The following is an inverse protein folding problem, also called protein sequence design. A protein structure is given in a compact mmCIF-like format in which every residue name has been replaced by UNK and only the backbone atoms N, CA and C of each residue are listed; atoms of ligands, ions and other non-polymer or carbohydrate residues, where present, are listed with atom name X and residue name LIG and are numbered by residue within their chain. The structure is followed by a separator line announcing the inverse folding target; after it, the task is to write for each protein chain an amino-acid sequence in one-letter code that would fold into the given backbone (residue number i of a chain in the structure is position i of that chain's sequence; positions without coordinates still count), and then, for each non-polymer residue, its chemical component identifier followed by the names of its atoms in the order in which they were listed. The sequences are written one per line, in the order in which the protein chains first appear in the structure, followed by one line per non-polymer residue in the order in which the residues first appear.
data_IF_029875555454
#
_entry.id   IF_029875555454
#
_cell.length_a   1.000
_cell.length_b   1.000
_cell.length_c   1.000
_cell.angle_alpha   90.00
_cell.angle_beta   90.00
_cell.angle_gamma   90.00
#
_symmetry.space_group_name_H-M   'P 1'
#
loop_
_entity.id
_entity.type
_entity.pdbx_description
1 polymer ?
#
# COMPACT_ATOMS: atom_id res chain seq x y z
N UNK A 1 7.66 8.89 -15.96
CA UNK A 1 7.47 7.67 -15.70
C UNK A 1 8.11 6.73 -16.98
N UNK A 2 9.05 6.27 -16.04
CA UNK A 2 9.50 4.97 -16.75
C UNK A 2 9.36 3.26 -16.14
N UNK A 3 9.12 2.42 -17.20
CA UNK A 3 8.72 1.01 -16.32
C UNK A 3 9.72 0.08 -17.49
N UNK A 4 10.42 -0.33 -16.91
CA UNK A 4 10.94 -1.98 -17.04
C UNK A 4 10.65 -3.43 -16.20
N UNK A 5 10.13 -4.24 -17.77
CA UNK A 5 9.26 -5.25 -17.27
C UNK A 5 10.00 -6.61 -17.95
N UNK A 6 10.56 -7.32 -17.54
CA UNK A 6 11.22 -8.58 -17.80
C UNK A 6 11.07 -9.79 -17.04
N UNK A 7 10.18 -11.03 -17.56
CA UNK A 7 9.78 -11.86 -17.59
C UNK A 7 10.52 -13.43 -18.09
N UNK A 8 11.35 -13.80 -17.82
CA UNK A 8 11.77 -15.43 -18.29
C UNK A 8 10.87 -16.56 -17.65
N UNK A 9 10.64 -17.37 -18.71
CA UNK A 9 9.95 -18.50 -18.14
C UNK A 9 10.60 -19.54 -18.51
N UNK A 10 10.82 -20.98 -17.65
CA UNK A 10 11.71 -21.63 -17.74
C UNK A 10 10.88 -22.86 -17.73
N UNK A 11 10.31 -24.01 -18.79
CA UNK A 11 9.94 -25.27 -18.96
C UNK A 11 10.55 -26.37 -18.48
N UNK A 12 10.67 -27.39 -17.73
CA UNK A 12 11.12 -28.00 -17.05
C UNK A 12 10.80 -29.48 -17.50
N UNK A 13 8.85 -29.62 -17.71
CA UNK A 13 8.29 -30.49 -18.04
C UNK A 13 7.45 -30.13 -18.53
N UNK A 14 6.33 -30.90 -18.82
CA UNK A 14 4.97 -30.72 -19.36
C UNK A 14 3.97 -30.25 -18.54
N UNK A 15 4.40 -30.42 -17.33
CA UNK A 15 3.25 -29.97 -15.83
C UNK A 15 4.34 -29.42 -14.97
N UNK A 16 5.20 -28.65 -15.35
CA UNK A 16 6.19 -28.04 -14.20
C UNK A 16 6.29 -27.12 -14.90
N UNK A 17 6.47 -25.96 -14.83
CA UNK A 17 7.13 -25.10 -15.59
C UNK A 17 7.76 -23.69 -14.35
N UNK A 18 8.47 -23.15 -14.47
CA UNK A 18 8.74 -21.81 -13.64
C UNK A 18 9.04 -20.27 -14.61
N UNK A 19 8.90 -19.25 -13.77
CA UNK A 19 8.83 -18.34 -14.10
C UNK A 19 9.93 -17.20 -13.37
N UNK A 20 10.43 -16.05 -13.62
CA UNK A 20 11.15 -14.94 -12.97
C UNK A 20 10.75 -13.97 -13.65
N UNK A 21 10.18 -13.24 -12.87
CA UNK A 21 9.77 -11.52 -13.26
C UNK A 21 11.08 -10.74 -12.36
N UNK A 22 11.01 -9.72 -13.44
CA UNK A 22 11.60 -8.48 -12.69
C UNK A 22 11.10 -7.03 -13.02
N UNK A 23 10.39 -5.99 -12.62
CA UNK A 23 10.20 -4.79 -12.74
C UNK A 23 10.71 -4.01 -12.12
N UNK A 24 11.14 -2.92 -13.09
CA UNK A 24 11.58 -1.57 -12.58
C UNK A 24 10.76 -0.38 -13.03
N UNK A 25 10.63 1.01 -11.87
CA UNK A 25 9.65 1.47 -12.27
C UNK A 25 10.43 2.72 -11.49
N UNK A 26 10.01 4.13 -12.14
CA UNK A 26 10.54 5.41 -11.51
C UNK A 26 9.39 6.40 -12.06
N UNK A 27 8.77 6.87 -11.19
CA UNK A 27 7.69 7.97 -11.21
C UNK A 27 8.62 9.15 -10.37
N UNK A 28 8.49 10.10 -11.61
CA UNK A 28 8.64 11.55 -11.30
C UNK A 28 7.52 12.40 -11.49
N UNK A 29 7.23 13.49 -9.81
CA UNK A 29 5.86 13.77 -10.46
C UNK A 29 6.44 15.41 -9.75
N UNK A 30 6.21 16.70 -10.61
CA UNK A 30 6.36 18.02 -10.08
C UNK A 30 5.29 18.26 -10.70
N UNK A 31 4.51 19.22 -9.48
CA UNK A 31 3.30 20.17 -9.35
C UNK A 31 4.16 20.94 -9.01
N UNK A 32 3.43 22.44 -9.32
CA UNK A 32 3.69 24.06 -9.20
C UNK A 32 2.54 24.43 -9.04
N UNK A 33 1.90 24.72 -7.96
CA UNK A 33 0.62 26.06 -7.67
C UNK A 33 1.54 27.31 -7.23
N UNK A 34 0.96 28.37 -8.15
CA UNK A 34 0.99 29.79 -8.52
C UNK A 34 -0.21 30.30 -8.14
N UNK A 35 -0.36 31.27 -7.04
CA UNK A 35 -1.03 32.60 -6.36
C UNK A 35 -0.24 33.72 -7.30
N UNK A 36 -0.52 34.92 -8.05
CA UNK A 36 -0.09 36.17 -8.32
C UNK A 36 -0.32 36.88 -7.38
N UNK A 37 -0.24 38.16 -7.42
CA UNK A 37 -0.43 39.45 -6.33
C UNK A 37 -1.99 39.98 -6.89
N UNK A 38 -2.48 39.65 -7.83
CA UNK A 38 -3.79 39.57 -8.66
C UNK A 38 -5.49 38.56 -8.11
N UNK A 39 -4.67 37.49 -7.27
CA UNK A 39 -5.52 36.84 -6.81
C UNK A 39 -5.99 36.38 -5.78
N UNK A 40 -7.19 36.26 -5.31
CA UNK A 40 -8.34 36.30 -3.98
C UNK A 40 -7.42 35.90 -2.81
N UNK A 41 -6.69 34.77 -2.68
CA UNK A 41 -6.21 34.15 -1.78
C UNK A 41 -4.99 35.10 -1.23
N UNK A 42 -3.88 35.70 -2.43
CA UNK A 42 -2.96 36.55 -2.19
C UNK A 42 -3.20 37.47 -1.27
N UNK A 43 -4.57 38.25 -1.81
CA UNK A 43 -5.28 39.57 -1.21
C UNK A 43 -5.64 39.26 0.42
N UNK A 44 -5.87 37.73 0.44
CA UNK A 44 -6.49 36.97 1.72
C UNK A 44 -5.58 36.97 2.84
N UNK A 45 -3.98 36.73 2.33
CA UNK A 45 -3.08 36.17 3.00
C UNK A 45 -1.98 37.76 3.28
N UNK A 46 -2.36 38.78 2.59
CA UNK A 46 -1.88 40.24 2.34
C UNK A 46 -2.34 41.02 3.30
N UNK A 47 -3.23 40.91 3.45
CA UNK A 47 -4.90 41.56 4.78
C UNK A 47 -4.87 42.80 3.72
N UNK A 48 -4.91 42.92 2.57
CA UNK A 48 -5.10 44.01 1.75
C UNK A 48 -5.88 43.93 0.59
N UNK A 49 -6.34 45.03 -0.05
CA UNK A 49 -7.12 44.93 -1.22
C UNK A 49 -6.35 44.95 -2.55
N UNK A 50 -6.48 44.70 -4.14
CA UNK A 50 -5.75 44.19 -4.96
C UNK A 50 -4.76 45.42 -4.78
N UNK A 51 -3.88 46.08 -4.91
CA UNK A 51 -3.10 46.94 -5.22
C UNK A 51 -2.79 48.19 -4.35
N UNK A 52 -2.82 47.47 -3.31
CA UNK A 52 -2.50 48.60 -1.93
C UNK A 52 -1.71 48.12 -0.79
N UNK A 53 -1.00 48.46 -0.63
CA UNK A 53 0.60 48.38 -0.21
C UNK A 53 0.16 47.61 1.46
N UNK A 54 0.87 46.21 1.46
CA UNK A 54 0.68 45.21 2.77
C UNK A 54 1.26 45.95 3.54
N UNK A 55 0.11 45.27 4.77
CA UNK A 55 0.55 46.45 6.39
C UNK A 55 1.47 45.49 6.61
N UNK A 56 1.99 46.03 7.69
CA UNK A 56 3.28 45.54 8.61
C UNK A 56 3.14 44.69 9.29
N UNK A 57 1.94 43.54 9.66
CA UNK A 57 1.47 42.26 9.50
C UNK A 57 1.60 41.87 8.76
N UNK A 58 1.37 41.85 7.75
CA UNK A 58 1.45 40.79 6.51
C UNK A 58 2.51 40.02 6.49
N UNK A 59 1.59 38.20 6.11
CA UNK A 59 2.68 37.35 5.86
C UNK A 59 3.12 37.24 4.55
N UNK A 60 2.29 38.40 3.92
CA UNK A 60 2.70 38.25 1.99
C UNK A 60 3.21 39.12 1.69
N UNK A 61 4.38 40.32 2.13
CA UNK A 61 3.73 41.72 1.92
C UNK A 61 3.83 42.19 0.23
N UNK A 62 5.21 41.49 -0.43
CA UNK A 62 5.03 41.63 -2.05
C UNK A 62 5.37 40.29 -2.66
N UNK A 63 4.76 40.60 -3.87
CA UNK A 63 4.58 39.28 -4.91
C UNK A 63 3.73 38.34 -4.33
N UNK A 64 3.30 37.13 -5.22
CA UNK A 64 2.82 35.71 -4.99
C UNK A 64 3.19 34.53 -4.38
N UNK A 65 2.33 33.87 -4.06
CA UNK A 65 2.91 32.84 -3.18
C UNK A 65 2.99 31.71 -4.44
N UNK A 66 4.18 30.42 -4.09
CA UNK A 66 5.04 29.68 -5.36
C UNK A 66 4.79 28.45 -4.11
N UNK A 67 4.06 27.29 -4.35
CA UNK A 67 4.20 26.39 -3.93
C UNK A 67 4.96 25.16 -4.96
N UNK A 68 5.89 24.22 -4.49
CA UNK A 68 6.50 23.55 -5.50
C UNK A 68 6.20 22.04 -4.46
N UNK A 69 6.24 21.13 -5.49
CA UNK A 69 6.10 19.73 -5.13
C UNK A 69 6.84 19.17 -5.59
N UNK A 70 8.25 18.37 -5.44
CA UNK A 70 8.54 17.51 -6.32
C UNK A 70 8.63 16.06 -5.70
N UNK A 71 8.18 15.16 -6.40
CA UNK A 71 8.17 13.44 -5.94
C UNK A 71 8.89 12.67 -7.14
N UNK A 72 9.86 11.67 -6.24
CA UNK A 72 10.15 10.64 -6.71
C UNK A 72 10.01 9.44 -6.36
N UNK A 73 9.58 8.33 -6.96
CA UNK A 73 9.51 7.40 -6.33
C UNK A 73 10.31 6.40 -7.46
N UNK A 74 10.83 5.10 -7.02
CA UNK A 74 11.56 4.22 -7.68
C UNK A 74 11.30 2.57 -6.91
N UNK A 75 10.89 1.89 -7.53
CA UNK A 75 9.81 0.59 -7.29
C UNK A 75 11.02 -0.34 -7.96
N UNK A 76 11.52 -1.58 -7.38
CA UNK A 76 12.14 -2.47 -8.16
C UNK A 76 11.19 -3.67 -7.31
N UNK A 77 11.23 -4.77 -8.39
CA UNK A 77 10.54 -6.20 -7.72
C UNK A 77 11.62 -7.42 -8.11
N UNK A 78 11.31 -8.08 -7.10
CA UNK A 78 11.97 -9.53 -8.27
C UNK A 78 10.88 -10.92 -7.55
N UNK A 79 10.27 -11.42 -8.55
CA UNK A 79 9.26 -12.82 -8.28
C UNK A 79 10.28 -14.53 -8.70
N UNK A 80 10.12 -14.86 -8.15
CA UNK A 80 10.83 -16.26 -8.91
C UNK A 80 9.73 -17.49 -8.19
N UNK A 81 8.76 -18.58 -9.31
CA UNK A 81 8.06 -18.88 -8.76
C UNK A 81 7.76 -20.22 -9.75
N UNK A 82 7.79 -21.16 -9.03
CA UNK A 82 7.56 -22.89 -9.71
C UNK A 82 5.92 -22.71 -10.05
N UNK A 83 5.38 -23.44 -11.26
CA UNK A 83 3.92 -24.12 -11.27
C UNK A 83 4.06 -24.92 -11.63
N UNK A 84 3.21 -25.63 -11.07
CA UNK A 84 3.00 -27.45 -11.32
C UNK A 84 1.54 -27.02 -11.68
N UNK A 85 1.23 -28.03 -12.66
CA UNK A 85 -0.08 -28.58 -12.96
C UNK A 85 -0.48 -29.93 -13.71
N UNK A 86 -0.38 -30.98 -12.79
CA UNK A 86 -0.53 -32.29 -13.43
C UNK A 86 -2.05 -32.72 -13.39
N UNK A 87 -2.40 -33.89 -14.25
CA UNK A 87 -3.53 -34.46 -14.25
C UNK A 87 -2.94 -35.63 -13.90
N UNK A 88 -3.55 -36.54 -13.25
CA UNK A 88 -3.31 -37.94 -13.08
C UNK A 88 -5.04 -38.95 -12.69
N UNK A 89 -4.06 -40.28 -12.52
CA UNK A 89 -5.39 -41.54 -12.36
C UNK A 89 -5.80 -42.06 -13.81
N UNK A 90 -6.83 -42.90 -13.34
CA UNK A 90 -7.70 -43.48 -14.61
C UNK A 90 -8.61 -42.41 -15.22
N UNK A 91 -8.71 -42.23 -16.52
CA UNK A 91 -9.32 -41.25 -16.92
C UNK A 91 -8.89 -39.30 -16.75
N UNK A 92 -7.64 -39.03 -16.29
CA UNK A 92 -7.12 -37.41 -15.65
C UNK A 92 -8.21 -37.38 -14.69
N UNK A 93 -8.67 -38.05 -13.70
CA UNK A 93 -9.70 -37.66 -13.21
C UNK A 93 -9.49 -36.59 -11.94
N UNK A 94 -7.96 -36.79 -11.76
CA UNK A 94 -7.31 -35.87 -10.69
C UNK A 94 -6.48 -34.83 -11.06
N UNK A 95 -6.43 -34.07 -10.67
CA UNK A 95 -6.08 -32.12 -11.07
C UNK A 95 -5.59 -32.12 -9.65
N UNK A 96 -3.64 -31.89 -9.82
CA UNK A 96 -3.10 -30.97 -8.81
C UNK A 96 -2.62 -29.76 -9.78
N UNK A 97 -3.10 -28.35 -8.89
CA UNK A 97 -2.50 -27.26 -9.50
C UNK A 97 -1.87 -26.49 -8.22
N UNK A 98 -0.68 -26.07 -8.59
CA UNK A 98 0.21 -25.45 -7.31
C UNK A 98 1.39 -24.41 -7.73
N UNK A 99 1.25 -23.57 -6.92
CA UNK A 99 2.45 -22.55 -7.02
C UNK A 99 3.50 -22.47 -5.93
N UNK A 100 4.60 -22.32 -5.50
CA UNK A 100 5.38 -21.99 -4.97
C UNK A 100 6.16 -20.88 -5.25
N UNK A 101 6.38 -19.57 -4.81
CA UNK A 101 6.89 -18.38 -5.10
C UNK A 101 7.92 -18.08 -3.92
N UNK A 102 8.66 -16.79 -4.53
CA UNK A 102 9.08 -15.92 -3.61
C UNK A 102 9.45 -14.47 -3.94
N UNK A 103 8.97 -13.46 -3.33
CA UNK A 103 8.94 -12.20 -3.90
C UNK A 103 10.12 -11.36 -3.48
N UNK A 104 10.40 -10.25 -3.84
CA UNK A 104 10.84 -8.94 -3.00
C UNK A 104 11.30 -7.89 -3.47
N UNK A 105 10.66 -6.68 -2.57
CA UNK A 105 10.55 -5.54 -3.70
C UNK A 105 10.89 -4.74 -2.64
N UNK A 106 11.62 -3.27 -3.50
CA UNK A 106 12.13 -2.08 -2.48
C UNK A 106 11.36 -1.14 -2.69
N UNK A 107 10.76 0.30 -2.16
CA UNK A 107 10.30 1.08 -2.59
C UNK A 107 10.89 2.15 -2.26
N UNK A 108 11.22 2.93 -2.67
CA UNK A 108 11.87 4.50 -2.14
C UNK A 108 11.42 5.64 -2.90
N UNK A 109 10.66 6.03 -2.31
CA UNK A 109 9.91 7.67 -2.24
C UNK A 109 10.40 8.71 -1.12
N UNK A 110 11.41 10.13 -2.11
CA UNK A 110 11.50 11.02 -2.10
C UNK A 110 11.37 12.33 -2.54
N UNK A 111 10.51 12.93 -1.44
CA UNK A 111 9.99 14.07 -1.84
C UNK A 111 11.04 15.41 -1.30
N UNK A 112 10.30 16.47 -2.08
CA UNK A 112 10.85 17.92 -2.15
C UNK A 112 9.66 18.56 -1.76
N UNK A 113 9.17 19.54 -0.83
CA UNK A 113 8.09 20.27 -0.37
C UNK A 113 8.53 21.61 0.07
N UNK A 114 8.06 22.85 -0.77
CA UNK A 114 8.87 24.06 -0.52
C UNK A 114 7.52 25.38 -1.15
N UNK A 115 7.43 26.35 -0.41
CA UNK A 115 6.35 27.61 -0.30
C UNK A 115 7.00 28.57 0.01
N UNK A 116 7.06 29.49 -1.24
CA UNK A 116 8.10 30.61 -1.19
C UNK A 116 7.08 31.66 -1.79
N UNK A 117 6.87 33.07 -0.81
CA UNK A 117 6.51 33.98 -0.80
C UNK A 117 7.59 35.18 -1.35
N UNK A 118 6.36 36.03 -2.05
CA UNK A 118 7.34 37.36 -2.63
C UNK A 118 7.61 37.28 -4.35
N UNK A 119 7.19 35.97 -5.07
CA UNK A 119 7.28 35.44 -6.48
C UNK A 119 6.61 36.24 -7.23
N UNK A 120 7.23 36.43 -8.31
CA UNK A 120 6.95 37.25 -9.51
C UNK A 120 7.05 36.71 -11.08
N UNK A 121 5.93 35.97 -11.26
CA UNK A 121 6.07 35.23 -12.45
C UNK A 121 6.40 36.22 -13.72
N UNK A 122 5.92 36.86 -13.70
CA UNK A 122 5.56 38.23 -15.40
C UNK A 122 7.56 39.09 -14.74
N UNK A 123 8.12 38.91 -13.77
CA UNK A 123 9.16 39.42 -13.62
C UNK A 123 10.31 38.80 -13.70
N UNK A 124 10.37 38.06 -14.84
CA UNK A 124 11.68 37.01 -14.92
C UNK A 124 11.10 35.73 -14.04
N UNK A 125 10.33 35.35 -13.15
CA UNK A 125 10.77 34.74 -12.72
C UNK A 125 11.49 34.83 -11.29
N UNK A 126 11.35 35.88 -10.40
CA UNK A 126 12.33 36.47 -9.70
C UNK A 126 11.25 36.67 -8.14
N UNK A 127 12.17 36.42 -7.15
CA UNK A 127 11.96 36.35 -6.07
C UNK A 127 11.96 38.00 -4.99
N UNK A 128 11.08 38.78 -4.39
CA UNK A 128 11.31 40.26 -3.81
C UNK A 128 12.21 39.74 -2.46
N UNK A 129 12.96 40.46 -1.95
CA UNK A 129 13.60 40.74 -1.04
C UNK A 129 12.88 41.21 0.15
N UNK A 130 12.50 40.54 1.14
CA UNK A 130 11.66 41.35 2.03
C UNK A 130 12.53 41.72 3.14
N UNK A 131 12.49 42.49 3.73
CA UNK A 131 13.35 43.03 5.07
C UNK A 131 12.66 42.06 6.57
N UNK A 132 13.82 41.64 6.64
CA UNK A 132 13.20 40.99 8.36
C UNK A 132 12.21 41.48 9.49
N UNK A 133 13.37 43.14 9.85
CA UNK A 133 13.05 44.25 10.49
C UNK A 133 11.21 44.71 10.22
N UNK A 134 10.68 44.70 9.10
CA UNK A 134 9.65 45.49 8.34
C UNK A 134 8.07 44.64 8.73
N UNK A 135 8.71 43.24 8.16
CA UNK A 135 7.21 42.50 8.47
C UNK A 135 7.39 41.11 9.30
N UNK A 136 7.87 41.37 10.65
CA UNK A 136 7.87 40.56 11.81
C UNK A 136 6.75 39.23 11.52
N UNK A 137 5.43 39.17 11.10
CA UNK A 137 4.80 38.03 10.45
C UNK A 137 5.01 37.41 9.24
N UNK A 138 6.27 38.23 8.31
CA UNK A 138 6.35 37.39 7.13
C UNK A 138 7.89 36.44 7.44
N UNK A 139 8.68 36.91 8.53
CA UNK A 139 9.50 36.38 8.97
C UNK A 139 9.51 35.26 9.85
N UNK A 140 8.61 35.55 11.08
CA UNK A 140 7.82 34.13 11.78
C UNK A 140 6.93 33.16 10.87
N UNK A 141 6.30 33.18 9.52
CA UNK A 141 5.84 32.45 8.37
C UNK A 141 6.58 31.73 7.99
N UNK A 142 8.11 32.27 7.38
CA UNK A 142 9.07 31.30 6.85
C UNK A 142 10.10 30.76 7.74
N UNK A 143 10.37 31.10 8.99
CA UNK A 143 11.03 30.44 10.17
C UNK A 143 9.83 29.08 10.16
N UNK A 144 8.58 29.24 10.25
CA UNK A 144 7.72 28.13 10.53
C UNK A 144 7.33 27.14 9.64
N UNK A 145 7.65 28.15 7.93
CA UNK A 145 7.61 27.14 6.99
C UNK A 145 8.76 26.70 5.67
N UNK A 146 9.60 26.13 6.87
CA UNK A 146 11.18 25.40 5.98
C UNK A 146 10.58 24.46 4.82
N UNK A 147 11.43 24.43 4.04
CA UNK A 147 11.07 23.53 2.92
C UNK A 147 11.59 22.10 4.00
N UNK A 148 10.69 20.55 3.16
CA UNK A 148 10.14 19.74 3.79
C UNK A 148 10.80 18.70 2.55
N UNK A 149 11.71 17.96 3.85
CA UNK A 149 12.01 16.58 2.42
C UNK A 149 11.74 15.48 3.15
N UNK A 150 11.57 14.72 2.44
CA UNK A 150 10.86 13.03 2.99
C UNK A 150 11.52 12.42 1.88
N UNK A 151 12.21 11.20 2.86
CA UNK A 151 13.04 10.23 2.06
C UNK A 151 12.40 8.80 3.03
N UNK A 152 11.52 8.25 2.15
CA UNK A 152 10.76 6.74 3.04
C UNK A 152 11.71 5.92 1.81
N UNK A 153 11.94 4.23 2.74
CA UNK A 153 12.23 3.39 2.28
C UNK A 153 11.49 2.38 2.91
N UNK A 154 10.94 1.43 1.91
CA UNK A 154 10.19 0.46 2.40
C UNK A 154 10.60 -1.08 1.35
N UNK A 155 11.05 -2.38 2.18
CA UNK A 155 11.32 -3.34 1.55
C UNK A 155 10.24 -4.22 2.16
N UNK A 156 10.12 -5.11 0.94
CA UNK A 156 9.06 -6.25 1.61
C UNK A 156 10.06 -7.06 0.77
N UNK A 157 9.56 -8.72 1.48
CA UNK A 157 9.94 -9.95 1.27
C UNK A 157 8.23 -10.87 1.77
N UNK A 158 8.46 -12.14 0.61
CA UNK A 158 7.14 -12.66 0.89
C UNK A 158 7.94 -14.26 0.04
N UNK A 159 7.43 -15.02 0.90
CA UNK A 159 6.85 -16.49 0.40
C UNK A 159 5.58 -17.15 0.23
N UNK A 160 5.64 -17.18 -0.98
CA UNK A 160 3.66 -18.10 -1.09
C UNK A 160 3.70 -19.78 -1.34
N UNK A 161 2.69 -20.44 -1.04
CA UNK A 161 2.55 -21.39 -1.88
C UNK A 161 0.66 -21.65 -1.78
N UNK A 162 0.53 -21.87 -2.73
CA UNK A 162 -0.91 -22.49 -3.13
C UNK A 162 -0.73 -23.98 -3.85
N UNK A 163 -1.65 -24.41 -3.45
CA UNK A 163 -2.18 -26.04 -3.53
C UNK A 163 -3.34 -25.81 -3.81
N UNK A 164 -3.51 -26.41 -5.22
CA UNK A 164 -5.05 -27.34 -5.73
C UNK A 164 -4.94 -28.43 -5.97
N UNK A 165 -5.88 -29.04 -5.17
CA UNK A 165 -6.30 -30.13 -5.54
C UNK A 165 -8.11 -30.42 -5.92
N UNK A 166 -8.39 -30.82 -7.24
CA UNK A 166 -9.14 -31.12 -7.77
C UNK A 166 -9.64 -33.01 -8.00
N UNK A 167 -10.84 -33.00 -7.80
CA UNK A 167 -11.31 -34.67 -8.00
C UNK A 167 -12.24 -34.62 -8.85
N UNK A 168 -12.70 -34.90 -10.58
CA UNK A 168 -13.46 -34.71 -11.42
C UNK A 168 -13.88 -33.03 -11.05
N UNK A 169 -15.37 -32.80 -11.34
CA UNK A 169 -15.51 -32.20 -10.67
C UNK A 169 -16.69 -31.85 -9.26
N UNK A 170 -16.27 -33.19 -9.06
CA UNK A 170 -17.12 -33.07 -7.65
C UNK A 170 -16.19 -32.95 -6.47
N UNK A 171 -15.09 -32.65 -6.59
CA UNK A 171 -14.35 -32.21 -5.05
C UNK A 171 -13.66 -31.10 -5.40
N UNK A 172 -13.12 -30.04 -5.04
CA UNK A 172 -11.71 -29.16 -4.95
C UNK A 172 -11.60 -28.72 -3.32
N UNK A 173 -10.31 -28.93 -3.68
CA UNK A 173 -9.53 -28.99 -1.95
C UNK A 173 -8.61 -27.73 -2.66
N UNK A 174 -8.51 -26.35 -1.84
CA UNK A 174 -7.62 -25.24 -1.79
C UNK A 174 -6.84 -24.92 -0.14
N UNK A 175 -5.90 -24.83 -0.54
CA UNK A 175 -4.90 -24.53 0.18
C UNK A 175 -3.56 -23.46 0.07
N UNK A 176 -3.38 -22.33 0.60
CA UNK A 176 -3.21 -21.33 0.08
C UNK A 176 -2.77 -20.73 1.91
N UNK A 177 -0.53 -20.34 1.52
CA UNK A 177 -0.11 -20.05 2.70
C UNK A 177 0.65 -18.95 2.37
N UNK A 178 0.90 -17.70 3.05
CA UNK A 178 2.19 -16.96 2.59
C UNK A 178 2.62 -16.67 3.39
N UNK A 179 3.92 -15.77 3.88
CA UNK A 179 4.44 -15.16 4.72
C UNK A 179 5.55 -14.10 4.09
N UNK A 180 5.13 -13.04 4.89
CA UNK A 180 5.31 -11.75 4.42
C UNK A 180 6.27 -11.03 5.91
N UNK A 181 7.58 -10.58 5.37
CA UNK A 181 8.13 -9.26 6.05
C UNK A 181 8.27 -7.89 5.60
N UNK A 182 8.38 -7.11 6.31
CA UNK A 182 8.89 -5.83 5.85
C UNK A 182 9.91 -5.09 6.95
N UNK A 183 10.86 -4.19 6.59
CA UNK A 183 11.70 -3.19 7.43
C UNK A 183 10.56 -2.23 8.08
N UNK A 184 9.36 -2.19 7.98
CA UNK A 184 8.27 -1.67 8.50
C UNK A 184 8.08 -2.12 10.23
N UNK A 185 8.44 -3.74 10.11
CA UNK A 185 8.06 -4.53 11.80
C UNK A 185 9.01 -4.24 12.36
N UNK A 186 8.83 -4.45 13.45
CA UNK A 186 9.92 -4.44 15.08
C UNK A 186 10.66 -4.92 15.01
N UNK A 187 11.91 -4.29 15.11
CA UNK A 187 13.20 -5.27 15.45
C UNK A 187 13.02 -6.68 16.45
N UNK A 188 12.24 -6.69 17.35
CA UNK A 188 12.15 -7.11 18.58
C UNK A 188 10.94 -7.89 18.69
N UNK A 189 9.78 -8.00 17.35
CA UNK A 189 8.84 -8.70 17.45
C UNK A 189 9.45 -10.12 16.81
N UNK A 190 8.72 -10.89 17.99
CA UNK A 190 8.44 -12.37 17.45
C UNK A 190 7.91 -12.88 15.77
N UNK A 191 6.64 -11.85 15.50
CA UNK A 191 6.37 -12.30 14.44
C UNK A 191 6.56 -10.96 13.53
N UNK A 192 8.35 -10.88 12.79
CA UNK A 192 8.50 -10.43 11.60
C UNK A 192 7.98 -10.87 10.49
N UNK A 193 7.62 -12.33 10.61
CA UNK A 193 6.63 -13.15 9.43
C UNK A 193 5.56 -13.39 10.19
N UNK A 194 4.89 -12.67 9.31
CA UNK A 194 3.42 -13.05 9.75
C UNK A 194 2.74 -14.11 8.89
N UNK A 195 2.12 -16.13 9.13
CA UNK A 195 1.89 -16.45 7.92
C UNK A 195 0.13 -16.03 8.14
N UNK A 196 0.44 -15.80 7.07
CA UNK A 196 -1.53 -15.79 6.13
C UNK A 196 -1.30 -16.97 6.15
N UNK A 197 -2.53 -17.85 6.11
CA UNK A 197 -3.44 -19.24 5.52
C UNK A 197 -4.63 -18.80 5.11
N UNK A 198 -5.16 -19.68 4.31
CA UNK A 198 -6.48 -20.13 3.72
C UNK A 198 -5.96 -21.62 3.00
N UNK A 199 -7.50 -22.17 4.63
CA UNK A 199 -7.97 -23.49 3.64
C UNK A 199 -9.47 -23.63 2.97
N UNK A 200 -9.96 -23.92 1.70
CA UNK A 200 -11.30 -23.77 1.24
C UNK A 200 -11.54 -25.36 0.51
N UNK A 201 -12.58 -25.47 0.73
CA UNK A 201 -13.21 -26.63 -0.39
C UNK A 201 -14.53 -26.60 -0.87
N UNK A 202 -14.81 -27.06 -2.09
CA UNK A 202 -16.08 -27.09 -2.79
C UNK A 202 -16.29 -28.69 -3.28
N UNK A 203 -17.67 -28.93 -2.61
CA UNK A 203 -18.28 -30.27 -3.04
C UNK A 203 -19.42 -29.80 -4.01
N UNK A 204 -19.41 -30.93 -5.28
CA UNK A 204 -20.48 -30.51 -6.24
C UNK A 204 -21.76 -31.85 -6.38
N UNK A 205 -22.55 -31.85 -4.95
CA UNK A 205 -23.02 -32.94 -4.70
C UNK A 205 -23.94 -33.15 -6.19
N UNK A 206 -24.10 -32.23 -7.28
CA UNK A 206 -25.26 -32.70 -8.18
C UNK A 206 -24.37 -33.76 -9.19
N UNK A 207 -23.07 -33.91 -8.87
CA UNK A 207 -22.30 -35.13 -9.89
C UNK A 207 -22.15 -36.44 -8.90
N UNK A 208 -22.80 -36.42 -7.97
CA UNK A 208 -23.20 -37.83 -7.25
C UNK A 208 -24.11 -38.48 -7.57
N UNK A 209 -23.62 -39.51 -8.03
CA UNK A 209 -25.02 -41.01 -8.88
C UNK A 209 -26.40 -40.94 -7.84
N UNK A 210 -26.23 -40.50 -6.85
CA UNK A 210 -27.81 -40.70 -5.74
C UNK A 210 -28.16 -39.81 -5.79
N UNK A 211 -27.81 -38.13 -6.26
CA UNK A 211 -28.58 -36.97 -6.53
C UNK A 211 -28.68 -36.80 -7.63
N UNK A 212 -28.60 -37.34 -8.37
CA UNK A 212 -28.55 -36.72 -9.85
C UNK A 212 -30.16 -37.42 -10.62
N UNK A 213 -30.62 -36.19 -11.06
CA UNK A 213 -32.17 -35.81 -11.12
C UNK A 213 -32.23 -35.10 -12.27
N UNK A 214 -32.52 -34.80 -13.06
CA UNK A 214 -32.49 -33.93 -14.38
C UNK A 214 -33.61 -32.58 -14.01
N UNK A 215 -33.94 -32.27 -12.90
CA UNK A 215 -34.21 -30.92 -11.99
C UNK A 215 -33.22 -30.44 -11.83
N UNK A 216 -32.15 -31.36 -11.07
CA UNK A 216 -30.90 -30.34 -10.63
C UNK A 216 -29.59 -30.03 -11.19
N UNK A 217 -29.44 -29.13 -12.00
CA UNK A 217 -28.33 -28.93 -12.38
C UNK A 217 -27.07 -28.65 -11.24
N UNK A 218 -27.48 -28.09 -10.19
CA UNK A 218 -26.12 -27.96 -9.30
C UNK A 218 -26.60 -27.59 -8.20
N UNK A 219 -25.59 -28.30 -7.34
CA UNK A 219 -25.81 -28.39 -5.98
C UNK A 219 -24.29 -28.39 -5.14
N UNK A 220 -23.79 -27.46 -4.78
CA UNK A 220 -22.30 -26.77 -4.35
C UNK A 220 -22.83 -26.54 -2.68
N UNK A 221 -21.92 -27.14 -2.11
CA UNK A 221 -21.19 -26.86 -0.16
C UNK A 221 -20.27 -26.01 -0.90
N UNK A 222 -19.56 -25.15 -0.33
CA UNK A 222 -18.58 -24.67 -0.05
C UNK A 222 -18.35 -24.17 1.47
N UNK A 223 -17.33 -24.17 1.78
CA UNK A 223 -16.35 -23.85 2.75
C UNK A 223 -15.34 -22.98 3.11
N UNK A 224 -14.63 -22.52 3.83
CA UNK A 224 -13.62 -21.43 3.75
C UNK A 224 -12.89 -21.31 5.29
N UNK A 225 -11.75 -21.45 5.72
CA UNK A 225 -11.52 -20.99 7.01
C UNK A 225 -10.09 -20.53 6.81
N UNK A 226 -9.96 -19.66 7.21
CA UNK A 226 -8.47 -18.91 7.20
C UNK A 226 -7.94 -17.52 8.36
N UNK A 227 -6.55 -17.00 8.06
CA UNK A 227 -6.35 -16.00 8.92
C UNK A 227 -5.79 -14.91 7.86
N UNK A 228 -5.76 -13.72 8.06
CA UNK A 228 -5.59 -12.44 7.79
C UNK A 228 -4.56 -11.68 8.55
N UNK A 229 -3.74 -11.12 8.34
CA UNK A 229 -2.76 -10.35 9.12
C UNK A 229 -3.22 -9.00 8.58
N UNK A 230 -2.93 -8.14 9.53
CA UNK A 230 -3.41 -6.77 8.71
C UNK A 230 -2.31 -5.71 9.57
N UNK A 231 -1.32 -4.78 9.14
CA UNK A 231 -0.84 -3.94 9.80
C UNK A 231 -1.47 -2.50 9.51
N UNK A 232 -1.30 -1.66 10.87
CA UNK A 232 -1.62 -0.13 10.76
C UNK A 232 -0.45 0.77 10.13
N UNK A 233 -1.37 1.48 9.18
CA UNK A 233 -0.13 2.32 8.27
C UNK A 233 -0.06 3.46 9.66
N UNK A 234 1.45 3.75 9.42
CA UNK A 234 1.55 5.16 10.24
C UNK A 234 2.64 5.09 11.29
N UNK A 235 2.50 3.41 11.68
CA UNK A 235 3.52 3.60 13.16
C UNK A 235 4.43 2.80 12.78
N UNK A 236 5.40 3.17 13.50
CA UNK A 236 6.64 2.59 13.36
C UNK A 236 7.60 2.04 14.93
N UNK A 237 7.95 1.16 14.53
CA UNK A 237 8.75 0.26 15.59
C UNK A 237 10.20 1.14 15.97
N UNK A 238 10.73 1.90 15.06
CA UNK A 238 12.27 3.14 15.65
C UNK A 238 11.37 4.24 16.41
N UNK A 239 12.33 4.67 17.34
CA UNK A 239 12.44 5.84 17.65
C UNK A 239 12.16 7.10 16.71
N UNK A 240 11.11 7.65 16.99
CA UNK A 240 11.52 9.30 15.86
C UNK A 240 12.13 10.40 17.12
N UNK A 241 12.70 11.29 16.26
CA UNK A 241 13.32 12.13 16.87
C UNK A 241 12.36 13.24 15.84
N UNK A 242 12.43 14.20 16.63
CA UNK A 242 11.72 15.54 16.41
C UNK A 242 12.73 16.95 16.42
N UNK A 243 13.35 17.31 15.47
CA UNK A 243 14.30 18.56 15.61
C UNK A 243 13.56 19.65 16.01
N UNK A 244 14.44 20.34 17.21
CA UNK A 244 13.79 21.26 17.91
C UNK A 244 14.37 22.34 17.20
N UNK A 245 14.26 23.87 17.15
CA UNK A 245 15.00 25.06 17.18
C UNK A 245 16.59 25.39 17.89
N UNK A 246 17.56 25.65 17.55
CA UNK A 246 18.28 25.78 18.31
C UNK A 246 18.17 26.76 19.80
N UNK A 247 19.00 25.77 20.32
CA UNK A 247 18.76 26.13 21.59
C UNK A 247 19.78 27.30 22.53
N UNK A 248 18.98 28.14 23.05
CA UNK A 248 19.56 30.12 22.38
C UNK A 248 20.56 29.88 24.09
N UNK A 249 20.38 28.56 25.50
CA UNK A 249 21.66 29.18 26.25
C UNK A 249 22.69 27.78 25.81
N UNK A 250 22.47 26.99 24.82
CA UNK A 250 23.81 26.13 24.49
C UNK A 250 24.29 26.72 23.20
N UNK A 251 23.26 27.40 22.32
CA UNK A 251 23.51 27.32 20.93
C UNK A 251 23.68 26.12 19.92
N UNK A 252 22.92 25.60 20.51
CA UNK A 252 22.97 23.77 19.70
C UNK A 252 21.86 23.65 19.25
N UNK A 253 21.35 22.75 18.14
CA UNK A 253 20.32 22.13 17.70
C UNK A 253 19.77 21.03 18.58
N UNK A 254 18.84 20.90 19.08
CA UNK A 254 18.33 19.81 20.13
C UNK A 254 17.59 19.19 19.47
N UNK A 255 17.07 17.69 19.93
CA UNK A 255 16.27 17.03 19.14
C UNK A 255 15.58 16.01 20.84
N UNK A 256 13.52 16.08 20.41
CA UNK A 256 13.06 15.92 21.43
C UNK A 256 12.38 14.30 20.59
N UNK A 257 11.96 13.64 21.49
CA UNK A 257 10.94 12.66 21.32
C UNK A 257 9.78 12.23 20.80
N UNK A 258 9.58 12.40 19.37
CA UNK A 258 8.01 12.66 18.78
C UNK A 258 7.17 11.29 19.23
N UNK A 259 7.97 10.02 19.14
CA UNK A 259 7.47 9.05 19.32
C UNK A 259 8.35 7.93 20.08
N UNK A 260 8.12 7.39 21.24
CA UNK A 260 9.01 6.18 21.56
C UNK A 260 8.88 4.88 20.62
N UNK A 261 9.70 4.40 20.67
CA UNK A 261 10.13 3.26 19.67
C UNK A 261 9.18 1.56 20.32
N UNK A 262 7.89 1.34 19.55
CA UNK A 262 7.36 0.19 19.94
C UNK A 262 7.90 -1.26 19.25
N UNK A 263 8.85 -2.15 19.64
CA UNK A 263 9.79 -2.88 19.05
C UNK A 263 8.70 -4.15 19.05
N UNK A 264 7.28 -4.25 20.05
CA UNK A 264 6.49 -5.49 20.25
C UNK A 264 5.66 -5.00 19.22
N UNK A 265 5.57 -3.97 18.19
CA UNK A 265 4.52 -3.83 17.05
C UNK A 265 4.20 -4.82 16.33
N UNK A 266 2.94 -5.46 16.40
CA UNK A 266 2.84 -6.59 15.68
C UNK A 266 1.54 -6.57 14.89
N UNK A 267 1.21 -7.50 14.09
CA UNK A 267 -0.11 -7.48 13.76
C UNK A 267 -1.55 -7.93 14.39
N UNK A 268 -2.58 -6.97 13.30
CA UNK A 268 -4.11 -7.44 13.48
C UNK A 268 -4.06 -9.08 12.68
N UNK A 269 -4.77 -9.68 14.03
CA UNK A 269 -5.39 -11.26 13.33
C UNK A 269 -6.31 -11.19 13.19
N UNK A 270 -6.72 -11.41 11.88
CA UNK A 270 -8.42 -11.71 11.64
C UNK A 270 -8.46 -13.24 11.00
N UNK A 271 -9.16 -13.86 11.57
CA UNK A 271 -9.39 -15.37 11.41
C UNK A 271 -10.84 -15.38 10.64
N UNK A 272 -11.18 -15.66 9.47
CA UNK A 272 -12.75 -15.85 9.07
C UNK A 272 -13.28 -17.29 8.71
N UNK A 273 -14.15 -17.37 9.01
CA UNK A 273 -14.96 -18.79 8.66
C UNK A 273 -16.02 -18.50 7.59
N UNK A 274 -16.05 -19.25 6.60
CA UNK A 274 -16.92 -18.64 5.40
C UNK A 274 -17.62 -20.60 4.91
N UNK A 275 -18.99 -20.38 5.08
CA UNK A 275 -19.53 -21.34 4.32
C UNK A 275 -20.97 -21.44 3.17
N UNK A 276 -20.95 -21.89 2.38
CA UNK A 276 -21.77 -21.28 1.21
C UNK A 276 -22.63 -22.54 0.32
N UNK A 277 -23.58 -22.42 0.32
CA UNK A 277 -24.65 -23.39 -0.72
C UNK A 277 -25.15 -22.44 -1.63
N UNK A 278 -25.21 -23.42 -2.75
CA UNK A 278 -24.90 -22.80 -3.88
C UNK A 278 -26.48 -23.99 -4.61
N UNK A 279 -27.24 -23.63 -5.21
CA UNK A 279 -28.28 -24.82 -6.05
C UNK A 279 -29.03 -23.56 -7.27
N UNK A 280 -28.75 -24.77 -8.49
CA UNK A 280 -28.89 -24.21 -9.28
C UNK A 280 -30.19 -25.89 -10.13
N UNK A 281 -31.43 -25.15 -10.27
CA UNK A 281 -32.53 -26.27 -10.96
C UNK A 281 -33.64 -26.00 -12.46
N UNK A 282 -33.70 -26.97 -12.60
CA UNK A 282 -34.67 -26.55 -13.93
C UNK A 282 -34.26 -25.94 -15.08
N UNK A 283 -32.95 -26.30 -15.78
CA UNK A 283 -32.31 -25.87 -16.83
C UNK A 283 -31.65 -24.72 -16.16
N UNK A 284 -31.09 -24.32 -15.08
CA UNK A 284 -30.79 -23.11 -14.69
C UNK A 284 -31.40 -21.72 -14.28
N UNK A 285 -32.86 -22.41 -14.59
CA UNK A 285 -33.80 -20.87 -14.45
C UNK A 285 -34.18 -20.42 -13.10
N UNK A 286 -34.11 -21.38 -12.30
CA UNK A 286 -34.32 -20.96 -10.41
C UNK A 286 -32.63 -21.22 -10.09
N UNK A 287 -31.97 -20.48 -9.30
CA UNK A 287 -30.40 -20.07 -8.92
C UNK A 287 -30.64 -20.01 -7.43
N UNK A 288 -30.28 -20.40 -6.43
CA UNK A 288 -30.49 -20.12 -5.37
C UNK A 288 -28.61 -19.95 -4.40
N UNK A 289 -28.19 -18.99 -3.45
CA UNK A 289 -27.11 -18.87 -2.70
C UNK A 289 -27.95 -17.98 -2.24
N UNK A 290 -26.65 -19.29 -0.57
CA UNK A 290 -26.56 -18.53 0.59
C UNK A 290 -25.33 -18.56 1.20
N UNK A 291 -25.03 -17.21 1.93
CA UNK A 291 -23.70 -17.58 2.33
C UNK A 291 -23.75 -17.25 4.26
N UNK A 292 -22.64 -17.84 4.38
CA UNK A 292 -22.58 -17.51 6.24
C UNK A 292 -20.84 -17.03 6.25
N UNK A 293 -20.67 -16.15 7.26
CA UNK A 293 -19.62 -15.76 7.37
C UNK A 293 -19.54 -15.38 8.94
N UNK A 294 -17.88 -15.40 9.56
CA UNK A 294 -18.27 -15.19 11.03
C UNK A 294 -16.43 -15.07 11.03
N UNK A 295 -17.00 -14.27 11.41
CA UNK A 295 -14.97 -13.30 11.17
C UNK A 295 -14.88 -12.64 13.04
N UNK A 296 -13.69 -13.84 13.21
CA UNK A 296 -13.04 -12.88 14.80
C UNK A 296 -11.36 -12.34 14.72
N UNK A 297 -11.20 -10.54 15.49
CA UNK A 297 -9.93 -10.02 15.36
C UNK A 297 -9.52 -10.04 16.76
N UNK A 298 -8.30 -10.56 16.67
CA UNK A 298 -7.32 -10.39 18.14
C UNK A 298 -6.20 -9.23 17.68
N UNK A 299 -5.93 -8.66 18.82
CA UNK A 299 -4.49 -8.13 18.60
C UNK A 299 -4.76 -6.55 18.19
N UNK A 300 -6.59 -5.78 17.82
CA UNK A 300 -6.93 -5.07 17.46
C UNK A 300 -6.25 -3.74 18.11
N UNK A 301 -5.82 -3.14 17.04
CA UNK A 301 -5.30 -1.75 17.25
C UNK A 301 -6.34 -0.46 17.94
N UNK A 302 -6.19 -0.21 19.03
CA UNK A 302 -6.89 1.13 19.68
C UNK A 302 -6.43 1.93 19.72
#
# INVERSE_FOLDING_TARGET
YVHCHSRLIFRFTDWLNGDVLFNYAVSNADNEDYWGESTYHVACIRKSNYGVAAPSDSELPYGGELSEQNTRNKTYSLRAQLNLNKYFGEEEKHNINGALGYEMSSSRYKGYQNTSRGYYADRGKNFTSVGASDYSKYTAWVMNNQPKITDNLTNLIGAYLTLIYSYRNLFSLNANMRYDGSNKFGSRSNEKLLPVWAVSSSFNLAELPALSADWLNFLAIKMSYGYQGNMLDGQTPVLLLKNNPRDSYYNKFTSSVASYPNPELNWEKTGSFNTGLELAVLDNRIQISGDFYYKRTKDAFM
#
